data_IF_141080367946
#
_entry.id   IF_141080367946
#
_cell.length_a   1.000
_cell.length_b   1.000
_cell.length_c   1.000
_cell.angle_alpha   90.00
_cell.angle_beta   90.00
_cell.angle_gamma   90.00
#
_symmetry.space_group_name_H-M   'P 1'
#
loop_
_entity.id
_entity.type
_entity.pdbx_description
1 polymer ?
#
# COMPACT_ATOMS: atom_id res chain seq x y z
N UNK A 1 81.42 2.95 -28.21
CA UNK A 1 80.24 3.77 -26.69
C UNK A 1 79.23 4.15 -27.38
N UNK A 2 78.20 3.53 -26.68
CA UNK A 2 76.70 3.64 -26.63
C UNK A 2 75.82 4.60 -26.30
N UNK A 3 74.84 4.72 -27.11
CA UNK A 3 73.58 5.69 -27.05
C UNK A 3 72.05 4.44 -27.39
N UNK A 4 71.94 3.84 -26.74
CA UNK A 4 70.15 4.15 -25.46
C UNK A 4 69.23 5.03 -26.14
N UNK A 5 68.41 3.59 -26.28
CA UNK A 5 67.25 3.95 -26.60
C UNK A 5 66.36 3.35 -25.76
N UNK A 6 65.28 4.55 -25.14
CA UNK A 6 64.17 4.31 -23.98
C UNK A 6 62.79 3.59 -24.65
N UNK A 7 62.54 2.62 -23.77
CA UNK A 7 61.34 2.13 -23.36
C UNK A 7 60.36 2.91 -22.74
N UNK A 8 59.17 3.32 -23.50
CA UNK A 8 58.18 3.58 -22.49
C UNK A 8 57.75 2.84 -21.65
N UNK A 9 57.39 2.70 -20.43
CA UNK A 9 56.86 1.76 -19.20
C UNK A 9 55.14 2.01 -19.76
N UNK A 10 54.63 1.23 -19.77
CA UNK A 10 53.29 1.36 -19.55
C UNK A 10 52.77 0.77 -18.14
N UNK A 11 51.57 1.81 -17.13
CA UNK A 11 51.66 1.39 -15.74
C UNK A 11 50.92 0.17 -15.69
N UNK A 12 51.07 -0.35 -14.61
CA UNK A 12 50.22 -1.68 -14.61
C UNK A 12 49.19 -1.25 -14.13
N UNK A 13 48.11 -1.69 -14.79
CA UNK A 13 46.57 -1.38 -14.19
C UNK A 13 46.75 -2.65 -13.18
N UNK A 14 45.82 -1.78 -11.90
CA UNK A 14 45.61 -3.05 -11.03
C UNK A 14 44.31 -3.96 -11.79
N UNK A 15 43.86 -5.07 -11.26
CA UNK A 15 43.01 -6.12 -11.99
C UNK A 15 41.65 -5.44 -11.43
N UNK A 16 40.71 -4.83 -12.11
CA UNK A 16 39.23 -4.60 -11.47
C UNK A 16 38.81 -5.64 -10.77
N UNK A 17 38.52 -5.64 -9.29
CA UNK A 17 37.54 -6.46 -8.60
C UNK A 17 36.49 -6.78 -9.23
N UNK A 18 35.81 -7.81 -9.31
CA UNK A 18 34.46 -8.13 -9.66
C UNK A 18 33.43 -7.89 -8.92
N UNK A 19 32.52 -6.80 -9.31
CA UNK A 19 31.07 -6.34 -8.77
C UNK A 19 30.90 -7.50 -8.04
N UNK A 20 30.79 -8.04 -7.18
CA UNK A 20 29.81 -8.88 -6.93
C UNK A 20 28.16 -8.14 -6.34
N UNK A 21 27.58 -8.69 -7.69
CA UNK A 21 25.74 -8.18 -7.64
C UNK A 21 25.60 -9.48 -6.63
N UNK A 22 24.89 -8.77 -5.47
CA UNK A 22 24.33 -9.36 -5.10
C UNK A 22 23.16 -10.33 -5.35
N UNK A 23 22.33 -11.71 -5.19
CA UNK A 23 21.44 -12.28 -5.69
C UNK A 23 20.68 -11.32 -5.21
N UNK A 24 19.06 -10.87 -6.02
CA UNK A 24 17.73 -10.08 -5.78
C UNK A 24 17.33 -11.08 -4.39
N UNK A 25 17.29 -10.78 -3.45
CA UNK A 25 16.14 -10.91 -2.51
C UNK A 25 14.88 -11.03 -2.88
N UNK A 26 13.86 -12.07 -2.86
CA UNK A 26 12.46 -11.76 -3.12
C UNK A 26 12.61 -10.81 -1.84
N UNK A 27 10.93 -9.90 -1.89
CA UNK A 27 10.43 -9.30 -0.79
C UNK A 27 9.65 -10.96 0.54
N UNK A 28 9.89 -10.10 1.37
CA UNK A 28 9.52 -11.21 2.76
C UNK A 28 8.00 -10.65 2.62
N UNK A 29 7.22 -11.84 2.24
CA UNK A 29 5.92 -12.07 1.96
C UNK A 29 5.51 -11.88 3.49
N UNK A 30 4.48 -11.35 4.31
CA UNK A 30 3.87 -11.15 5.23
C UNK A 30 2.39 -12.14 5.13
N UNK A 31 2.05 -13.01 4.50
CA UNK A 31 1.14 -14.19 3.92
C UNK A 31 0.82 -14.74 5.35
N UNK A 32 -0.53 -14.65 5.85
CA UNK A 32 -0.81 -15.40 7.17
C UNK A 32 0.10 -16.25 7.08
N UNK A 33 0.38 -16.87 7.80
CA UNK A 33 1.88 -18.41 8.38
C UNK A 33 0.52 -18.95 8.43
N UNK A 34 -0.43 -20.11 7.90
CA UNK A 34 -1.25 -20.86 7.94
C UNK A 34 -0.72 -21.85 9.65
N UNK A 35 -1.53 -21.42 10.17
CA UNK A 35 -1.36 -22.06 12.19
C UNK A 35 -1.82 -23.60 11.82
N UNK A 36 -0.95 -23.82 11.57
CA UNK A 36 -0.99 -25.96 11.30
C UNK A 36 -1.08 -26.18 12.99
N UNK A 37 -2.22 -26.74 13.45
CA UNK A 37 -2.43 -26.82 14.80
C UNK A 37 -1.86 -28.25 14.81
N UNK A 38 -1.75 -29.06 16.08
CA UNK A 38 -0.88 -30.10 17.42
C UNK A 38 -1.25 -31.02 16.18
N UNK A 39 -2.47 -31.33 15.80
CA UNK A 39 -2.63 -32.16 15.08
C UNK A 39 -2.76 -32.10 13.30
N UNK A 40 -2.08 -31.09 12.83
CA UNK A 40 -1.35 -31.23 11.74
C UNK A 40 -2.75 -30.36 10.61
N UNK A 41 -3.92 -29.71 11.17
CA UNK A 41 -5.18 -29.51 10.77
C UNK A 41 -4.87 -28.02 10.32
N UNK A 42 -4.67 -27.55 9.74
CA UNK A 42 -4.75 -25.81 9.15
C UNK A 42 -5.68 -25.32 9.87
N UNK A 43 -5.52 -24.38 10.87
CA UNK A 43 -6.57 -23.57 11.68
C UNK A 43 -7.04 -21.83 10.81
N UNK A 44 -8.79 -22.14 10.70
CA UNK A 44 -8.98 -21.57 9.47
C UNK A 44 -9.25 -20.29 10.23
N UNK A 45 -8.57 -19.34 8.79
CA UNK A 45 -8.07 -17.61 9.24
C UNK A 45 -9.21 -16.95 9.78
N UNK A 46 -9.48 -16.56 10.52
CA UNK A 46 -10.58 -16.17 11.44
C UNK A 46 -10.49 -14.87 11.54
N UNK A 47 -11.53 -13.56 10.40
CA UNK A 47 -11.22 -12.40 10.00
C UNK A 47 -12.29 -12.00 11.30
N UNK A 48 -12.23 -10.66 11.51
CA UNK A 48 -12.53 -9.96 12.92
C UNK A 48 -13.13 -8.33 12.06
N UNK A 49 -14.73 -8.22 12.44
CA UNK A 49 -15.10 -7.18 12.01
C UNK A 49 -13.95 -5.70 13.26
N UNK A 50 -12.91 -5.02 12.92
CA UNK A 50 -12.23 -4.43 13.39
C UNK A 50 -12.52 -2.69 13.51
N UNK A 51 -13.29 -1.98 14.48
CA UNK A 51 -13.60 -0.84 14.51
C UNK A 51 -12.41 0.08 14.36
N UNK A 52 -12.72 1.43 14.17
CA UNK A 52 -11.58 2.36 14.02
C UNK A 52 -10.84 2.62 15.45
N UNK A 53 -11.55 2.51 16.41
CA UNK A 53 -11.24 2.54 17.88
C UNK A 53 -9.85 1.08 17.89
N UNK A 54 -10.41 -0.02 17.70
CA UNK A 54 -9.84 -1.00 17.31
C UNK A 54 -8.51 -1.36 16.60
N UNK A 55 -8.15 -0.15 15.65
CA UNK A 55 -7.28 -0.66 14.60
C UNK A 55 -6.08 0.37 15.12
N UNK A 56 -7.02 1.65 15.80
CA UNK A 56 -6.20 2.94 16.11
C UNK A 56 -5.30 2.14 17.48
N UNK A 57 -5.85 1.52 18.11
CA UNK A 57 -5.38 0.87 19.44
C UNK A 57 -4.18 -0.29 19.16
N UNK A 58 -4.20 -0.76 17.85
CA UNK A 58 -3.19 -1.86 17.78
C UNK A 58 -1.96 -1.16 17.06
N UNK A 59 -2.28 -0.54 15.72
CA UNK A 59 -1.13 0.55 15.48
C UNK A 59 -0.30 1.44 16.58
N UNK A 60 -1.43 1.78 17.71
CA UNK A 60 -0.90 2.03 18.67
C UNK A 60 0.39 1.47 19.34
N UNK A 61 -0.14 0.01 19.68
CA UNK A 61 0.97 -1.03 20.23
C UNK A 61 2.11 -1.28 19.25
N UNK A 62 1.52 -1.41 17.87
CA UNK A 62 2.72 -1.85 16.95
C UNK A 62 3.90 -0.64 16.98
N UNK A 63 3.29 0.78 16.97
CA UNK A 63 3.96 2.55 17.08
C UNK A 63 4.61 2.05 18.90
N UNK A 64 4.58 1.89 19.70
CA UNK A 64 5.14 1.55 20.61
C UNK A 64 6.48 0.46 20.70
N UNK A 65 6.04 -0.58 20.75
CA UNK A 65 7.38 -1.69 19.98
C UNK A 65 8.55 -1.33 19.20
N UNK A 66 7.64 -0.66 18.12
CA UNK A 66 8.74 0.21 17.24
C UNK A 66 9.83 1.17 18.03
N UNK A 67 9.14 2.30 18.63
CA UNK A 67 9.74 3.14 18.99
C UNK A 67 10.62 2.50 20.13
N UNK A 68 10.28 1.25 20.70
CA UNK A 68 11.10 0.82 22.43
C UNK A 68 12.22 0.34 21.22
N UNK A 69 11.95 0.03 20.47
CA UNK A 69 13.40 -0.47 19.02
C UNK A 69 14.14 0.27 18.49
N UNK A 70 13.53 1.66 19.19
CA UNK A 70 13.94 2.75 18.04
C UNK A 70 14.47 3.02 16.42
N UNK A 71 13.24 1.59 15.91
CA UNK A 71 13.05 1.45 14.67
C UNK A 71 11.62 2.08 14.12
N UNK A 72 11.48 3.95 13.78
CA UNK A 72 10.54 4.58 13.30
C UNK A 72 10.46 3.97 11.82
N UNK A 73 9.07 3.44 11.46
CA UNK A 73 8.78 3.46 10.27
C UNK A 73 7.66 4.30 9.35
N UNK A 74 7.76 3.94 8.25
CA UNK A 74 6.27 4.96 7.32
C UNK A 74 6.01 3.68 6.90
N UNK A 75 4.87 3.37 6.96
CA UNK A 75 4.31 2.56 5.50
C UNK A 75 2.85 3.16 4.65
N UNK A 76 2.39 2.54 3.48
CA UNK A 76 1.21 3.27 2.87
C UNK A 76 0.14 2.37 3.22
N UNK A 77 -0.80 2.56 3.32
CA UNK A 77 -2.17 1.95 3.79
C UNK A 77 -3.02 2.33 2.27
N UNK A 78 -3.85 1.22 2.12
CA UNK A 78 -4.95 1.14 1.39
C UNK A 78 -6.32 0.55 1.39
N UNK A 79 -7.53 0.62 0.98
CA UNK A 79 -8.86 0.06 1.28
C UNK A 79 -9.13 0.50 2.47
N UNK A 80 -10.02 -0.66 3.28
CA UNK A 80 -10.88 -0.50 4.05
C UNK A 80 -10.25 0.45 5.53
N UNK A 81 -8.87 0.17 5.54
CA UNK A 81 -8.21 0.97 6.94
C UNK A 81 -8.15 2.49 6.60
N UNK A 82 -8.10 2.84 5.11
CA UNK A 82 -8.30 4.33 4.67
C UNK A 82 -9.61 4.51 4.85
N UNK A 83 -11.04 3.55 4.75
CA UNK A 83 -12.19 4.16 4.67
C UNK A 83 -12.56 4.26 5.89
N UNK A 84 -11.81 3.17 7.04
CA UNK A 84 -11.85 3.31 8.67
C UNK A 84 -11.49 4.63 9.58
N UNK A 85 -10.22 4.50 9.30
CA UNK A 85 -9.67 5.36 9.94
C UNK A 85 -9.64 7.12 9.58
N UNK A 86 -9.62 7.47 8.22
CA UNK A 86 -9.44 8.47 7.86
C UNK A 86 -10.66 8.95 7.27
N UNK A 87 -11.28 8.47 6.07
CA UNK A 87 -12.56 8.93 5.45
C UNK A 87 -13.94 8.95 6.48
N UNK A 88 -13.89 8.08 7.06
CA UNK A 88 -14.78 7.57 8.15
C UNK A 88 -16.33 7.05 7.22
N UNK A 89 -15.78 6.61 6.53
CA UNK A 89 -17.19 5.90 5.17
C UNK A 89 -17.51 4.24 5.65
N UNK A 90 -16.58 4.01 6.22
CA UNK A 90 -16.85 2.55 7.01
C UNK A 90 -16.95 2.39 8.26
N UNK A 91 -17.51 1.90 9.67
CA UNK A 91 -17.58 1.36 11.02
C UNK A 91 -16.60 0.70 10.51
N UNK A 92 -15.87 -0.37 10.32
CA UNK A 92 -14.95 -1.38 10.43
C UNK A 92 -14.69 -1.67 9.25
N UNK A 93 -13.33 -2.43 9.25
CA UNK A 93 -12.80 -3.78 8.29
C UNK A 93 -12.09 -4.83 8.88
N UNK A 94 -11.14 -5.97 8.02
CA UNK A 94 -10.81 -6.79 8.97
C UNK A 94 -9.57 -6.53 9.03
N UNK A 95 -8.91 -5.91 8.24
CA UNK A 95 -7.42 -5.55 8.21
C UNK A 95 -6.64 -4.28 7.81
N UNK A 96 -6.02 -4.33 7.86
CA UNK A 96 -4.67 -3.32 7.50
C UNK A 96 -3.62 -3.38 6.33
N UNK A 97 -4.01 -3.34 4.99
CA UNK A 97 -3.10 -3.69 4.28
C UNK A 97 -2.05 -2.39 4.18
N UNK A 98 -0.68 -2.84 3.81
CA UNK A 98 0.10 -2.10 3.32
C UNK A 98 1.03 -2.47 2.84
N UNK A 99 1.64 -1.53 1.92
CA UNK A 99 3.01 -1.66 1.52
C UNK A 99 4.38 -0.47 1.09
N UNK A 100 5.37 -0.95 1.07
CA UNK A 100 6.42 0.59 0.95
C UNK A 100 7.08 -0.14 0.46
N UNK A 101 7.83 0.39 -1.02
CA UNK A 101 8.69 0.74 -1.96
C UNK A 101 10.11 0.48 -1.20
N UNK A 102 10.19 1.22 -0.13
CA UNK A 102 11.77 1.67 0.45
C UNK A 102 12.07 0.80 1.56
N UNK A 103 10.74 0.05 2.03
CA UNK A 103 10.98 -0.97 2.99
C UNK A 103 11.74 -2.31 2.33
N UNK A 104 13.11 -2.68 3.82
CA UNK A 104 14.13 -3.33 3.39
C UNK A 104 13.37 -4.58 4.14
N UNK A 105 14.23 -5.96 4.19
CA UNK A 105 13.63 -7.24 4.77
C UNK A 105 13.61 -6.83 6.26
N UNK A 106 14.58 -6.28 6.41
CA UNK A 106 14.73 -5.95 8.33
C UNK A 106 13.55 -5.27 8.55
N UNK A 107 13.46 -4.18 8.34
CA UNK A 107 12.17 -3.28 8.11
C UNK A 107 11.19 -4.23 8.44
N UNK A 108 10.29 -4.96 7.68
CA UNK A 108 9.25 -5.86 7.10
C UNK A 108 9.41 -6.82 8.16
N UNK A 109 10.61 -7.44 8.75
CA UNK A 109 10.50 -8.34 10.05
C UNK A 109 10.14 -7.65 10.92
N UNK A 110 11.13 -6.45 11.17
CA UNK A 110 10.53 -5.38 12.32
C UNK A 110 8.74 -4.99 12.24
N UNK A 111 8.07 -4.91 11.72
CA UNK A 111 6.81 -4.59 11.53
C UNK A 111 6.23 -5.82 11.79
N UNK A 112 6.60 -7.17 11.77
CA UNK A 112 5.69 -8.63 11.98
C UNK A 112 5.98 -8.97 12.75
N UNK A 113 7.22 -8.39 14.04
CA UNK A 113 7.24 -8.51 15.42
C UNK A 113 6.54 -7.72 16.26
N UNK A 114 6.40 -6.66 15.55
CA UNK A 114 5.39 -5.19 16.07
C UNK A 114 3.72 -5.93 16.14
N UNK A 115 3.61 -6.42 15.22
CA UNK A 115 2.28 -6.96 15.05
C UNK A 115 1.84 -7.81 15.42
N UNK A 116 2.90 -8.86 15.49
CA UNK A 116 2.64 -9.51 16.43
C UNK A 116 2.86 -9.65 18.13
N UNK A 117 3.32 -8.34 18.47
CA UNK A 117 3.37 -8.08 19.64
C UNK A 117 2.05 -7.47 20.21
N UNK A 118 1.14 -6.17 18.84
CA UNK A 118 0.10 -6.17 18.98
C UNK A 118 -1.13 -6.80 19.38
N UNK A 119 -1.12 -8.03 18.91
CA UNK A 119 -1.76 -9.35 19.08
C UNK A 119 -2.22 -9.84 20.25
N UNK A 120 -0.68 -9.58 20.94
CA UNK A 120 -0.59 -10.01 22.13
C UNK A 120 -0.99 -9.40 23.66
N UNK A 121 -1.21 -7.57 23.03
CA UNK A 121 -1.50 -7.13 23.88
C UNK A 121 -3.15 -6.55 24.03
N UNK A 122 -3.74 -6.58 22.88
CA UNK A 122 -4.94 -6.15 22.26
C UNK A 122 -5.70 -7.00 23.48
N UNK A 123 -7.15 -6.16 23.36
CA UNK A 123 -8.16 -6.81 24.53
C UNK A 123 -9.19 -7.00 23.48
N UNK A 124 -8.98 -6.94 22.55
CA UNK A 124 -10.37 -7.46 20.98
C UNK A 124 -9.38 -8.35 20.07
N UNK A 125 -10.04 -9.64 19.61
CA UNK A 125 -8.76 -10.46 18.66
C UNK A 125 -8.82 -9.82 17.38
N UNK A 126 -7.53 -9.72 16.66
CA UNK A 126 -7.31 -8.87 15.59
C UNK A 126 -7.15 -9.77 14.72
N UNK A 127 -7.10 -11.35 14.59
CA UNK A 127 -6.78 -11.79 13.47
C UNK A 127 -5.39 -12.09 13.36
N UNK A 128 -4.86 -13.34 12.06
CA UNK A 128 -3.60 -13.63 12.18
C UNK A 128 -3.20 -12.43 11.06
N UNK A 129 -4.09 -11.80 10.32
CA UNK A 129 -3.26 -11.56 9.12
C UNK A 129 -3.75 -9.65 8.93
N UNK A 130 -4.21 -9.24 10.64
CA UNK A 130 -5.03 -8.09 10.13
C UNK A 130 -3.98 -6.50 10.43
N UNK A 131 -2.89 -7.09 9.90
CA UNK A 131 -1.57 -5.72 9.15
C UNK A 131 -0.52 -6.57 8.34
N UNK A 132 -1.15 -6.62 7.33
CA UNK A 132 -0.35 -7.24 6.08
C UNK A 132 0.08 -6.71 5.01
N UNK A 133 1.05 -6.98 4.48
CA UNK A 133 1.10 -6.52 3.25
C UNK A 133 1.47 -7.32 1.95
N UNK A 134 -0.66 -8.33 1.80
CA UNK A 134 -0.16 -9.38 0.58
C UNK A 134 -0.74 -8.31 -0.26
N UNK A 135 -1.32 -6.96 -0.65
CA UNK A 135 -1.91 -6.25 -1.35
C UNK A 135 -0.37 -5.72 -2.85
N UNK A 136 1.15 -6.07 -2.01
CA UNK A 136 1.73 -5.76 -3.21
C UNK A 136 1.93 -6.50 -3.77
N UNK A 137 1.40 -7.88 -4.12
CA UNK A 137 1.86 -9.35 -4.37
C UNK A 137 0.42 -8.86 -5.85
N UNK A 138 -0.68 -7.91 -5.60
CA UNK A 138 -1.34 -7.18 -6.67
C UNK A 138 -0.70 -6.72 -7.50
N UNK A 139 0.73 -5.47 -7.37
CA UNK A 139 1.06 -4.40 -7.74
C UNK A 139 2.76 -4.43 -8.63
N UNK A 140 2.58 -4.09 -9.96
CA UNK A 140 3.76 -4.40 -10.73
C UNK A 140 5.14 -3.60 -9.82
N UNK A 141 5.89 -4.09 -9.99
CA UNK A 141 7.29 -3.33 -9.06
C UNK A 141 7.08 -1.85 -9.51
N UNK A 142 7.26 -1.47 -10.13
CA UNK A 142 7.36 0.03 -11.20
C UNK A 142 6.27 1.05 -10.67
N UNK A 143 5.19 0.39 -10.29
CA UNK A 143 3.39 0.88 -9.61
C UNK A 143 3.70 0.99 -8.41
N UNK A 144 3.94 0.13 -7.98
CA UNK A 144 4.20 0.03 -6.58
C UNK A 144 5.59 1.35 -6.17
N UNK A 145 6.87 1.23 -6.83
CA UNK A 145 7.38 2.07 -6.17
C UNK A 145 7.10 3.89 -6.97
N UNK A 146 6.64 4.29 -7.86
CA UNK A 146 5.46 5.24 -7.75
C UNK A 146 4.29 5.73 -6.92
N UNK A 147 3.69 4.66 -6.54
CA UNK A 147 2.78 4.77 -5.11
C UNK A 147 3.34 4.97 -3.97
N UNK A 148 3.78 4.11 -3.78
CA UNK A 148 5.03 4.28 -3.04
C UNK A 148 5.13 6.19 -2.66
N UNK A 149 6.29 6.22 -3.57
CA UNK A 149 7.28 7.88 -3.52
C UNK A 149 5.46 8.60 -3.20
N UNK A 150 4.85 8.61 -4.10
CA UNK A 150 3.73 10.11 -4.12
C UNK A 150 3.03 9.92 -3.12
N UNK A 151 2.61 8.45 -2.11
CA UNK A 151 2.41 8.75 -0.91
C UNK A 151 3.12 9.53 0.23
N UNK A 152 4.04 9.17 0.14
CA UNK A 152 5.50 9.57 1.17
C UNK A 152 5.40 11.04 0.78
N UNK A 153 5.33 11.67 -0.67
CA UNK A 153 5.36 13.14 -0.86
C UNK A 153 4.15 14.13 -0.54
N UNK A 154 2.77 13.44 -1.06
CA UNK A 154 1.41 13.71 -0.44
C UNK A 154 1.56 13.59 1.15
N UNK A 155 2.03 13.16 1.66
CA UNK A 155 2.15 12.61 3.01
C UNK A 155 0.75 12.81 4.07
N UNK A 156 -0.68 12.26 3.24
CA UNK A 156 -2.01 12.01 3.65
C UNK A 156 -1.69 11.32 4.89
N UNK A 157 -1.96 11.21 6.29
CA UNK A 157 -1.53 10.95 7.82
C UNK A 157 -2.99 10.28 7.93
N UNK A 158 -2.71 9.07 7.73
CA UNK A 158 -3.87 8.09 8.36
C UNK A 158 -3.73 7.64 9.71
N UNK A 159 -2.87 7.39 10.48
CA UNK A 159 -2.32 7.32 11.87
C UNK A 159 -0.93 7.85 12.16
N UNK A 160 -0.33 8.38 13.30
CA UNK A 160 0.71 8.73 13.62
C UNK A 160 1.40 8.31 15.41
N UNK A 161 2.04 7.56 15.41
CA UNK A 161 2.62 7.90 17.21
C UNK A 161 4.23 8.07 16.82
N UNK A 162 4.86 7.85 17.96
CA UNK A 162 6.34 7.72 17.57
C UNK A 162 6.49 6.18 17.41
N UNK A 163 7.45 6.10 16.55
CA UNK A 163 7.82 4.65 15.70
C UNK A 163 6.73 4.45 14.80
N UNK A 164 5.54 4.32 14.92
CA UNK A 164 4.78 4.08 13.20
C UNK A 164 4.25 5.68 12.94
N UNK A 165 4.14 5.99 11.58
CA UNK A 165 3.57 6.61 10.73
C UNK A 165 2.55 5.63 9.74
N UNK A 166 1.43 5.89 9.62
CA UNK A 166 0.85 5.05 8.47
C UNK A 166 0.19 6.08 7.65
N UNK A 167 0.26 6.49 6.12
CA UNK A 167 0.31 7.33 5.10
C UNK A 167 -0.80 6.61 4.28
N UNK A 168 -2.27 7.07 3.61
CA UNK A 168 -2.62 6.91 2.38
C UNK A 168 -1.96 6.57 1.10
N UNK A 169 -2.42 5.69 0.32
CA UNK A 169 -2.03 5.48 -0.90
C UNK A 169 -2.69 6.94 -1.82
N UNK A 170 -2.04 7.45 -2.99
CA UNK A 170 -2.87 8.59 -4.00
C UNK A 170 -3.57 8.34 -3.97
N UNK A 171 -5.22 9.22 -3.62
CA UNK A 171 -6.56 8.71 -4.08
C UNK A 171 -7.39 8.51 -5.51
N UNK A 172 -6.07 9.06 -6.55
CA UNK A 172 -6.32 8.29 -7.80
C UNK A 172 -5.69 7.21 -8.03
N UNK A 173 -4.91 6.63 -7.34
CA UNK A 173 -4.69 4.95 -7.22
C UNK A 173 -5.51 4.19 -6.43
N UNK A 174 -6.20 4.84 -4.95
CA UNK A 174 -7.08 4.27 -4.42
C UNK A 174 -8.51 3.90 -5.29
N UNK A 175 -9.13 4.84 -6.01
CA UNK A 175 -10.08 4.96 -7.22
C UNK A 175 -9.99 4.07 -7.85
N UNK A 176 -8.74 4.19 -8.96
CA UNK A 176 -9.01 3.33 -9.66
C UNK A 176 -9.26 2.29 -9.10
N UNK A 177 -7.91 1.81 -8.00
CA UNK A 177 -7.79 0.22 -7.53
C UNK A 177 -9.53 -0.66 -7.60
N UNK A 178 -10.13 0.26 -6.42
CA UNK A 178 -11.70 0.21 -6.11
C UNK A 178 -12.58 0.20 -7.95
N UNK A 179 -12.49 1.04 -8.48
CA UNK A 179 -13.54 1.10 -9.91
C UNK A 179 -13.13 -0.11 -10.56
N UNK A 180 -11.98 -0.84 -10.43
CA UNK A 180 -11.60 -2.21 -11.26
C UNK A 180 -12.54 -3.13 -11.11
N UNK A 181 -12.81 -3.28 -10.32
CA UNK A 181 -13.88 -4.64 -9.23
C UNK A 181 -14.91 -3.70 -9.83
N UNK A 182 -15.22 -3.06 -9.83
CA UNK A 182 -17.26 -2.89 -10.02
C UNK A 182 -17.55 -3.65 -11.70
N UNK A 183 -18.69 -4.61 -11.09
CA UNK A 183 -19.25 -5.18 -12.64
C UNK A 183 -18.27 -6.40 -12.76
N UNK A 184 -17.40 -6.87 -11.77
CA UNK A 184 -16.31 -8.03 -11.82
C UNK A 184 -16.99 -9.14 -10.85
N UNK A 185 -16.81 -10.23 -11.35
CA UNK A 185 -16.65 -11.12 -10.22
C UNK A 185 -16.58 -11.17 -8.63
N UNK A 186 -15.41 -9.77 -8.31
CA UNK A 186 -14.97 -9.52 -7.36
C UNK A 186 -15.09 -8.01 -6.84
N UNK A 187 -16.52 -8.06 -7.08
CA UNK A 187 -16.95 -6.38 -6.66
C UNK A 187 -18.01 -7.21 -5.76
N UNK A 188 -17.14 -6.14 -4.16
CA UNK A 188 -18.11 -5.76 -3.35
C UNK A 188 -19.31 -5.21 -3.25
N UNK A 189 -19.85 -5.28 -1.97
CA UNK A 189 -20.81 -4.37 -1.70
C UNK A 189 -20.73 -2.64 -1.74
N UNK A 190 -19.53 -2.71 -1.31
CA UNK A 190 -18.67 -1.32 -0.86
C UNK A 190 -17.96 -0.61 -1.72
N UNK A 191 -17.65 -1.63 -2.64
CA UNK A 191 -16.95 -0.72 -3.90
C UNK A 191 -17.29 0.48 -4.80
N UNK A 192 -18.20 0.55 -5.21
CA UNK A 192 -19.34 1.73 -5.74
C UNK A 192 -18.88 2.78 -4.75
N UNK A 193 -18.98 2.46 -3.34
CA UNK A 193 -19.28 3.64 -2.25
C UNK A 193 -17.99 4.08 -1.99
N UNK A 194 -16.94 3.67 -1.81
CA UNK A 194 -15.55 3.49 -1.86
C UNK A 194 -15.11 4.05 -2.87
N UNK A 195 -15.06 4.04 -4.41
CA UNK A 195 -14.63 4.95 -5.18
C UNK A 195 -15.34 6.12 -5.29
N UNK A 196 -16.67 6.29 -5.22
CA UNK A 196 -16.93 7.47 -5.26
C UNK A 196 -16.61 8.91 -3.88
N UNK A 197 -15.87 8.01 -2.82
CA UNK A 197 -15.33 8.81 -1.78
C UNK A 197 -14.07 8.93 -2.09
N UNK A 198 -13.46 8.50 -2.82
CA UNK A 198 -11.96 8.55 -3.24
C UNK A 198 -12.01 9.77 -3.92
N UNK A 199 -12.70 9.44 -5.14
CA UNK A 199 -13.02 10.57 -6.20
C UNK A 199 -13.23 11.60 -5.79
N UNK A 200 -14.42 11.84 -4.72
CA UNK A 200 -14.99 12.98 -4.43
C UNK A 200 -13.24 13.81 -3.56
N UNK A 201 -12.93 13.08 -2.55
CA UNK A 201 -11.69 13.60 -1.85
C UNK A 201 -10.14 13.92 -3.11
N UNK A 202 -10.17 13.17 -3.90
CA UNK A 202 -8.97 13.03 -5.03
C UNK A 202 -9.41 14.46 -5.93
N UNK A 203 -10.51 15.23 -6.42
CA UNK A 203 -11.23 16.27 -6.98
C UNK A 203 -11.03 17.56 -5.72
N UNK A 204 -11.22 17.18 -4.77
CA UNK A 204 -11.05 18.04 -3.53
C UNK A 204 -9.71 18.59 -3.52
N UNK A 205 -8.59 17.91 -3.97
CA UNK A 205 -7.48 18.16 -4.14
C UNK A 205 -7.03 18.67 -5.40
N UNK A 206 -7.44 18.88 -6.36
CA UNK A 206 -6.94 19.60 -7.58
C UNK A 206 -8.12 20.78 -7.80
N UNK A 207 -7.50 21.47 -8.94
CA UNK A 207 -7.96 22.94 -9.22
C UNK A 207 -9.92 22.76 -9.82
N UNK A 208 -9.54 21.42 -10.46
CA UNK A 208 -10.98 20.96 -11.23
C UNK A 208 -11.96 19.88 -10.49
N UNK A 209 -13.40 20.40 -10.41
CA UNK A 209 -14.50 19.72 -9.47
C UNK A 209 -14.31 18.46 -10.46
N UNK A 210 -13.72 17.69 -11.57
CA UNK A 210 -14.32 16.82 -12.27
C UNK A 210 -13.32 16.29 -12.71
N UNK A 211 -13.06 15.13 -13.40
CA UNK A 211 -11.86 14.44 -14.67
C UNK A 211 -12.56 13.55 -15.56
N UNK A 212 -12.00 13.90 -16.58
CA UNK A 212 -12.33 13.84 -17.87
C UNK A 212 -12.02 12.04 -17.62
N UNK A 213 -12.58 11.18 -18.71
CA UNK A 213 -12.60 10.23 -19.31
C UNK A 213 -11.50 9.61 -19.57
N UNK A 214 -11.03 10.75 -20.50
CA UNK A 214 -9.55 10.24 -20.90
C UNK A 214 -8.37 10.53 -19.80
N UNK A 215 -8.67 11.34 -18.76
CA UNK A 215 -7.79 11.40 -18.15
C UNK A 215 -7.80 10.25 -16.78
N UNK A 216 -8.82 9.35 -16.66
CA UNK A 216 -8.60 8.15 -15.79
C UNK A 216 -8.02 7.43 -16.74
N UNK A 217 -8.52 6.79 -17.64
CA UNK A 217 -8.06 6.06 -18.79
C UNK A 217 -6.00 5.90 -18.89
N UNK A 218 -5.83 7.16 -18.69
CA UNK A 218 -4.69 7.70 -18.54
C UNK A 218 -3.93 6.90 -17.86
N UNK A 219 -4.55 7.22 -16.47
CA UNK A 219 -4.21 6.58 -14.96
C UNK A 219 -4.36 4.81 -14.57
N UNK A 220 -5.24 4.35 -15.32
CA UNK A 220 -5.34 3.03 -15.75
C UNK A 220 -4.18 2.35 -16.32
N UNK A 221 -3.49 3.20 -17.68
CA UNK A 221 -2.24 2.78 -18.14
C UNK A 221 -1.52 2.84 -16.95
N UNK A 222 -1.01 3.81 -16.50
CA UNK A 222 0.14 4.59 -15.61
C UNK A 222 0.04 3.65 -14.33
N UNK A 223 -0.91 2.99 -14.04
CA UNK A 223 -1.16 2.00 -12.75
C UNK A 223 -0.94 0.28 -13.24
N UNK A 224 -1.07 0.30 -14.56
CA UNK A 224 -1.02 -1.22 -15.04
C UNK A 224 -2.52 -1.47 -14.76
N UNK A 225 -3.70 -1.00 -14.72
CA UNK A 225 -4.77 -1.61 -14.19
C UNK A 225 -5.65 -1.84 -15.96
N UNK A 226 -6.84 -2.31 -15.40
CA UNK A 226 -7.71 -2.85 -16.76
C UNK A 226 -8.72 -1.37 -17.00
N UNK A 227 -9.09 -1.09 -18.70
CA UNK A 227 -9.52 0.00 -18.83
C UNK A 227 -10.97 0.11 -18.29
N UNK A 228 -11.69 0.71 -17.85
CA UNK A 228 -12.94 1.05 -17.11
C UNK A 228 -13.65 0.94 -18.06
N UNK A 229 -14.64 0.21 -18.36
CA UNK A 229 -15.90 0.47 -19.20
C UNK A 229 -16.75 1.72 -19.00
N UNK A 230 -17.03 1.81 -20.07
CA UNK A 230 -18.23 3.23 -19.96
C UNK A 230 -19.61 2.93 -19.23
N UNK A 231 -20.21 1.63 -18.77
CA UNK A 231 -20.52 1.43 -18.02
C UNK A 231 -20.28 1.47 -16.51
N UNK A 232 -19.09 1.18 -15.87
CA UNK A 232 -18.30 1.11 -15.04
C UNK A 232 -18.38 2.84 -14.36
N UNK A 233 -17.72 3.57 -15.28
CA UNK A 233 -17.77 5.22 -14.97
C UNK A 233 -19.19 5.72 -15.19
N UNK A 234 -19.77 5.63 -15.90
CA UNK A 234 -21.42 5.71 -15.56
C UNK A 234 -21.87 5.69 -14.59
N UNK A 235 -21.61 4.46 -13.92
CA UNK A 235 -22.22 3.61 -12.47
C UNK A 235 -21.71 4.75 -11.39
N UNK A 236 -20.53 5.22 -11.56
CA UNK A 236 -19.68 5.58 -10.48
C UNK A 236 -19.95 7.18 -11.03
N UNK A 237 -20.20 7.63 -11.84
CA UNK A 237 -20.49 9.42 -12.18
C UNK A 237 -22.30 9.57 -11.46
N UNK A 238 -23.29 8.35 -12.17
CA UNK A 238 -24.57 8.69 -11.43
C UNK A 238 -24.37 8.39 -9.50
N UNK A 239 -23.74 7.66 -9.56
CA UNK A 239 -23.90 7.95 -7.59
C UNK A 239 -23.05 8.88 -7.20
N UNK A 240 -21.93 9.27 -7.73
CA UNK A 240 -21.31 10.29 -7.51
C UNK A 240 -22.17 11.90 -7.06
N UNK A 241 -23.22 11.96 -9.10
CA UNK A 241 -24.18 13.33 -8.86
C UNK A 241 -25.21 12.93 -7.84
N UNK A 242 -25.75 11.88 -7.69
CA UNK A 242 -26.80 11.19 -6.14
C UNK A 242 -26.51 12.20 -4.88
N UNK A 243 -25.21 12.12 -4.72
CA UNK A 243 -24.24 12.50 -3.15
C UNK A 243 -24.44 13.84 -3.19
N UNK A 244 -23.76 14.54 -4.12
CA UNK A 244 -22.74 15.78 -4.49
C UNK A 244 -23.59 16.55 -5.17
N UNK A 245 -24.19 16.21 -6.21
CA UNK A 245 -25.36 17.12 -7.09
C UNK A 245 -24.51 17.75 -8.59
N UNK A 246 -23.54 17.23 -8.38
CA UNK A 246 -22.47 17.58 -9.56
C UNK A 246 -21.79 16.10 -10.27
N UNK A 247 -21.35 16.73 -11.40
CA UNK A 247 -20.43 15.16 -12.35
C UNK A 247 -18.94 15.42 -11.41
N UNK A 248 -18.59 14.27 -11.04
CA UNK A 248 -17.25 14.15 -10.86
C UNK A 248 -16.36 13.45 -11.94
N UNK A 249 -17.08 13.17 -12.80
CA UNK A 249 -16.81 12.23 -14.19
C UNK A 249 -17.11 13.21 -15.37
N UNK A 250 -16.14 14.16 -16.18
CA UNK A 250 -16.74 14.08 -17.63
C UNK A 250 -15.77 13.00 -18.54
N UNK A 251 -17.34 13.37 -19.43
CA UNK A 251 -16.95 12.58 -21.03
C UNK A 251 -16.19 13.33 -22.07
#
# INVERSE_FOLDING_TARGET
>A
MGCSSSRIAEPDQPPARPVQIGRPEAPVLHVPRRVVGPDGVEAPIVDYDLTRRDIERALAFVAEDLNSRRRPLTIVTVGGAVNTLYLRSREATHDVDFFGSHLNNEELRALDAAMQYAQRRSSVPLGGAWLNNETQLHMAPDVRRFVTETALERNTVVFERPGLRVVAAPWSYLFISKANRIGTEYERGYDLDDAVAYLRHWLSQIADNAISTRSIRDLCTRYRREMLSQEVLKRINREYRRRYGDDGIRQ
#
